data_IF_671398827825
#
_entry.id   IF_671398827825
#
_cell.length_a   1.000
_cell.length_b   1.000
_cell.length_c   1.000
_cell.angle_alpha   90.00
_cell.angle_beta   90.00
_cell.angle_gamma   90.00
#
_symmetry.space_group_name_H-M   'P 1'
#
loop_
_entity.id
_entity.type
_entity.pdbx_description
1 polymer ?
#
# COMPACT_ATOMS: atom_id res chain seq x y z
N UNK A 1 6.22 -19.36 0.80
CA UNK A 1 5.64 -19.70 2.10
C UNK A 1 4.19 -20.21 1.28
N UNK A 2 3.58 -18.98 0.60
CA UNK A 2 1.96 -19.18 -0.10
C UNK A 2 2.30 -20.40 -0.88
N UNK A 3 3.39 -21.15 -1.62
CA UNK A 3 3.44 -22.23 -1.92
C UNK A 3 2.95 -23.49 -1.32
N UNK A 4 3.45 -23.40 0.46
CA UNK A 4 3.35 -24.44 1.36
C UNK A 4 2.29 -24.81 2.08
N UNK A 5 1.17 -22.93 1.89
CA UNK A 5 0.06 -22.95 2.78
C UNK A 5 -1.17 -23.76 1.57
N UNK A 6 -1.06 -23.15 -0.04
CA UNK A 6 -1.55 -24.31 -0.89
C UNK A 6 -1.82 -25.52 -1.03
N UNK A 7 -0.28 -26.13 -0.91
CA UNK A 7 -0.15 -27.73 -1.07
C UNK A 7 -0.52 -28.30 -0.25
N UNK A 8 -0.37 -27.74 1.49
CA UNK A 8 -1.04 -28.71 2.60
C UNK A 8 -2.61 -28.33 2.37
N UNK A 9 -3.18 -27.23 1.74
CA UNK A 9 -5.08 -27.48 2.02
C UNK A 9 -5.48 -28.09 1.08
N UNK A 10 -4.97 -28.03 -0.53
CA UNK A 10 -5.39 -28.83 -1.48
C UNK A 10 -4.81 -30.10 -1.77
N UNK A 11 -3.48 -31.11 -0.65
CA UNK A 11 -3.55 -32.11 -0.44
C UNK A 11 -4.25 -32.91 0.54
N UNK A 12 -5.00 -32.40 1.46
CA UNK A 12 -5.86 -32.74 2.05
C UNK A 12 -7.44 -33.47 1.69
N UNK A 13 -7.60 -34.73 2.20
CA UNK A 13 -8.55 -35.30 1.65
C UNK A 13 -10.40 -34.80 1.91
N UNK A 14 -10.29 -34.08 3.07
CA UNK A 14 -11.06 -33.38 3.47
C UNK A 14 -11.48 -31.82 3.43
N UNK A 15 -10.49 -31.66 2.68
CA UNK A 15 -10.45 -29.93 2.14
C UNK A 15 -11.73 -29.51 1.44
N UNK A 16 -12.48 -28.33 2.21
CA UNK A 16 -13.50 -27.93 1.25
C UNK A 16 -13.21 -26.54 1.09
N UNK A 17 -11.68 -26.09 0.90
CA UNK A 17 -11.18 -25.22 -0.12
C UNK A 17 -11.47 -25.06 -1.26
N UNK A 18 -12.57 -24.02 -1.46
CA UNK A 18 -13.43 -23.41 -2.77
C UNK A 18 -12.74 -22.04 -3.25
N UNK A 19 -12.32 -20.93 -2.99
CA UNK A 19 -12.13 -20.27 -3.20
C UNK A 19 -10.41 -19.36 -2.52
N UNK A 20 -9.51 -18.86 -3.43
CA UNK A 20 -8.54 -18.51 -2.41
C UNK A 20 -8.21 -16.79 -3.03
N UNK A 21 -8.19 -15.67 -1.70
CA UNK A 21 -7.77 -14.54 -2.29
C UNK A 21 -6.24 -14.23 -2.04
N UNK A 22 -5.98 -13.95 -2.91
CA UNK A 22 -4.37 -12.74 -3.07
C UNK A 22 -4.03 -11.41 -3.12
N UNK A 23 -3.58 -11.02 -1.71
CA UNK A 23 -3.13 -9.41 -1.76
C UNK A 23 -2.12 -9.39 -2.50
N UNK A 24 -1.77 -8.11 -3.28
CA UNK A 24 -0.28 -7.90 -3.93
C UNK A 24 -0.72 -6.72 -3.44
N UNK A 25 -0.94 -5.43 -4.41
CA UNK A 25 -0.80 -4.12 -4.64
C UNK A 25 -0.15 -3.29 -6.36
N UNK A 26 -0.20 -2.07 -5.69
CA UNK A 26 0.03 -0.90 -7.27
C UNK A 26 1.66 -1.43 -7.73
N UNK A 27 2.40 -1.69 -6.77
CA UNK A 27 3.62 -2.11 -7.39
C UNK A 27 3.69 -3.16 -8.75
N UNK A 28 2.57 -3.68 -8.95
CA UNK A 28 2.23 -4.29 -9.94
C UNK A 28 2.85 -3.31 -11.15
N UNK A 29 2.25 -2.55 -11.71
CA UNK A 29 2.07 -1.06 -12.39
C UNK A 29 3.67 -0.02 -12.16
N UNK A 30 3.93 -0.47 -10.99
CA UNK A 30 5.14 0.82 -11.05
C UNK A 30 6.69 0.21 -11.07
N UNK A 31 7.03 -1.17 -10.72
CA UNK A 31 7.97 -1.75 -10.25
C UNK A 31 9.13 -1.72 -8.91
N UNK A 32 9.88 -1.72 -8.52
CA UNK A 32 10.51 -1.48 -7.54
C UNK A 32 10.68 -0.46 -7.21
N UNK A 33 9.80 0.27 -5.97
CA UNK A 33 9.82 1.42 -5.72
C UNK A 33 11.17 1.60 -4.69
N UNK A 34 11.89 0.99 -4.57
CA UNK A 34 12.68 0.81 -2.93
C UNK A 34 13.93 0.80 -3.28
N UNK A 35 14.30 0.48 -4.65
CA UNK A 35 15.49 0.06 -5.94
C UNK A 35 16.04 1.01 -6.87
N UNK A 36 16.60 2.21 -6.16
CA UNK A 36 16.58 3.36 -7.21
C UNK A 36 17.34 3.39 -8.14
N UNK A 37 18.26 2.07 -8.22
CA UNK A 37 18.97 1.28 -9.87
C UNK A 37 18.24 0.73 -10.45
N UNK A 38 17.39 -0.17 -9.98
CA UNK A 38 15.93 -0.13 -10.61
C UNK A 38 14.80 0.26 -11.62
N UNK A 39 14.88 1.24 -10.70
CA UNK A 39 13.39 1.88 -10.78
C UNK A 39 13.36 2.97 -12.36
N UNK A 40 14.96 3.30 -12.11
CA UNK A 40 15.40 4.39 -13.48
C UNK A 40 15.71 3.42 -14.68
N UNK A 41 15.40 1.96 -14.83
CA UNK A 41 15.73 1.32 -15.85
C UNK A 41 14.22 0.75 -16.40
N UNK A 42 13.01 0.50 -15.82
CA UNK A 42 11.90 0.84 -15.92
C UNK A 42 10.92 1.45 -16.49
N UNK A 43 10.39 1.27 -17.57
CA UNK A 43 9.11 2.64 -17.74
C UNK A 43 7.79 2.03 -17.23
N UNK A 44 6.82 2.56 -16.12
CA UNK A 44 6.13 2.36 -15.41
C UNK A 44 5.28 2.29 -16.31
N UNK A 45 3.55 1.76 -16.27
CA UNK A 45 2.44 2.21 -16.73
C UNK A 45 2.27 3.20 -16.60
N UNK A 46 1.42 3.98 -17.73
CA UNK A 46 1.13 5.51 -17.26
C UNK A 46 -0.53 5.17 -16.47
N UNK A 47 -0.91 6.16 -15.69
CA UNK A 47 -1.86 5.75 -15.21
C UNK A 47 -3.27 6.30 -15.58
N UNK A 48 -4.07 6.06 -15.65
CA UNK A 48 -4.49 5.31 -14.34
C UNK A 48 -4.43 3.97 -14.57
N UNK A 49 -3.98 2.99 -13.30
CA UNK A 49 -3.79 1.41 -13.93
C UNK A 49 -4.74 1.13 -13.81
N UNK A 50 -4.42 -0.30 -14.70
CA UNK A 50 -5.57 -1.19 -14.85
C UNK A 50 -4.86 -2.38 -14.80
N UNK A 51 -6.11 -3.21 -14.55
CA UNK A 51 -5.82 -4.69 -14.34
C UNK A 51 -4.80 -5.69 -15.40
N UNK A 52 -5.80 -5.37 -16.67
CA UNK A 52 -5.03 -5.31 -17.91
C UNK A 52 -3.49 -5.29 -18.13
N UNK A 53 -3.10 -4.34 -17.75
CA UNK A 53 -1.82 -4.40 -18.26
C UNK A 53 -0.77 -5.33 -17.83
N UNK A 54 0.17 -5.30 -19.45
CA UNK A 54 0.95 -6.43 -19.34
C UNK A 54 2.13 -6.47 -18.20
N UNK A 55 2.54 -7.47 -17.33
CA UNK A 55 3.27 -7.79 -16.09
C UNK A 55 4.99 -6.77 -16.89
N UNK A 56 5.15 -5.77 -15.96
CA UNK A 56 6.47 -5.03 -16.47
C UNK A 56 7.58 -6.08 -16.43
N UNK A 57 8.81 -6.16 -17.40
CA UNK A 57 9.70 -7.03 -17.17
C UNK A 57 10.72 -6.84 -16.37
N UNK A 58 10.41 -7.14 -14.94
CA UNK A 58 10.97 -7.17 -13.60
C UNK A 58 10.78 -8.33 -12.65
N UNK A 59 11.81 -8.51 -11.87
CA UNK A 59 11.54 -9.61 -11.06
C UNK A 59 11.23 -8.97 -9.54
N UNK A 60 9.35 -9.47 -9.74
CA UNK A 60 8.65 -8.72 -8.85
C UNK A 60 7.60 -9.91 -8.20
N UNK A 61 8.32 -9.91 -7.00
CA UNK A 61 6.99 -11.19 -5.75
C UNK A 61 5.84 -11.66 -6.31
N UNK A 62 5.06 -10.43 -6.97
CA UNK A 62 3.36 -10.09 -6.86
C UNK A 62 3.53 -11.02 -8.44
N UNK A 63 4.36 -11.07 -9.35
CA UNK A 63 4.15 -12.18 -10.55
C UNK A 63 4.41 -13.86 -9.75
N UNK A 64 5.35 -14.01 -8.84
CA UNK A 64 5.70 -15.22 -9.16
C UNK A 64 4.44 -15.81 -7.79
N UNK A 65 3.69 -14.71 -7.07
CA UNK A 65 2.82 -15.54 -5.79
C UNK A 65 1.38 -15.42 -7.16
N UNK A 66 1.34 -14.68 -8.04
CA UNK A 66 0.31 -14.99 -9.21
C UNK A 66 0.07 -16.43 -10.07
N UNK A 67 1.65 -16.64 -10.59
CA UNK A 67 1.89 -17.66 -11.21
C UNK A 67 1.75 -19.45 -10.01
N UNK A 68 1.77 -18.93 -8.71
CA UNK A 68 1.36 -20.03 -7.87
C UNK A 68 0.27 -20.15 -8.28
N UNK A 69 -1.02 -18.74 -7.37
CA UNK A 69 -2.37 -19.12 -7.78
C UNK A 69 -2.74 -19.38 -8.96
N UNK A 70 -2.61 -19.42 -10.17
CA UNK A 70 -2.69 -19.70 -11.51
C UNK A 70 -2.00 -20.87 -11.57
N UNK A 71 -1.65 -21.54 -11.46
CA UNK A 71 -1.22 -23.50 -11.02
C UNK A 71 -1.90 -24.07 -10.65
N UNK A 72 -2.88 -23.31 -9.29
CA UNK A 72 -3.85 -23.97 -8.41
C UNK A 72 -5.93 -23.83 -9.35
N UNK A 73 -5.51 -23.32 -10.61
CA UNK A 73 -6.88 -22.84 -11.23
C UNK A 73 -7.71 -24.36 -11.25
N UNK A 74 -7.45 -25.50 -11.32
CA UNK A 74 -8.24 -26.69 -11.07
C UNK A 74 -8.84 -26.60 -9.76
N UNK A 75 -8.18 -26.50 -8.73
CA UNK A 75 -8.39 -27.11 -7.37
C UNK A 75 -9.42 -26.22 -6.61
N UNK A 76 -9.32 -24.54 -7.04
CA UNK A 76 -9.86 -23.51 -6.55
C UNK A 76 -10.47 -22.35 -7.46
N UNK A 77 -11.31 -21.99 -7.08
CA UNK A 77 -11.11 -20.62 -7.55
C UNK A 77 -10.79 -19.68 -7.17
N UNK A 78 -9.77 -18.46 -7.80
CA UNK A 78 -9.32 -17.15 -7.40
C UNK A 78 -9.58 -15.89 -7.04
N UNK A 79 -9.43 -14.81 -6.23
CA UNK A 79 -9.42 -13.66 -6.39
C UNK A 79 -7.87 -12.35 -6.63
N UNK A 80 -7.77 -11.17 -7.09
CA UNK A 80 -6.39 -11.05 -6.54
C UNK A 80 -6.82 -9.74 -6.33
N UNK A 81 -6.71 -8.73 -5.66
CA UNK A 81 -6.81 -7.56 -4.78
C UNK A 81 -5.16 -6.59 -5.24
N UNK A 82 -5.36 -5.53 -5.86
CA UNK A 82 -4.33 -4.57 -5.94
C UNK A 82 -4.36 -3.36 -5.69
N UNK A 83 -4.53 -3.36 -3.90
CA UNK A 83 -4.63 -2.16 -3.47
C UNK A 83 -3.87 -0.90 -3.46
N UNK A 84 -3.81 0.32 -3.59
CA UNK A 84 -2.84 1.58 -3.58
C UNK A 84 -2.17 1.65 -1.97
N UNK A 85 -2.00 2.65 -1.22
CA UNK A 85 -1.48 3.09 -0.02
C UNK A 85 -2.51 2.74 0.54
N UNK A 86 -2.21 1.16 1.74
CA UNK A 86 -3.35 1.04 2.72
C UNK A 86 -3.40 1.87 3.62
N UNK A 87 -4.76 2.32 3.86
CA UNK A 87 -4.84 3.27 5.95
C UNK A 87 -5.57 1.77 6.21
N UNK A 88 -5.10 2.04 7.52
CA UNK A 88 -5.67 1.06 8.64
C UNK A 88 -5.05 1.42 9.95
N UNK A 89 -5.29 0.21 10.99
CA UNK A 89 -5.15 0.28 12.46
C UNK A 89 -4.33 -0.66 12.60
N UNK A 90 -3.21 -1.08 12.31
CA UNK A 90 -2.74 -2.61 12.58
C UNK A 90 -0.70 -1.87 13.06
N UNK A 91 -0.68 -2.20 14.33
CA UNK A 91 0.30 -1.95 15.21
C UNK A 91 1.49 -2.85 14.80
N UNK A 92 1.31 -3.90 14.15
CA UNK A 92 1.93 -4.90 13.22
C UNK A 92 2.61 -4.84 12.16
N UNK A 93 1.84 -3.98 11.35
CA UNK A 93 2.49 -4.07 9.74
C UNK A 93 3.55 -3.31 9.70
N UNK A 94 4.20 -3.78 8.61
CA UNK A 94 5.54 -3.29 8.71
C UNK A 94 5.42 -2.57 7.81
N UNK A 95 4.32 -2.69 6.72
CA UNK A 95 3.79 -0.65 5.95
C UNK A 95 2.49 -0.40 6.58
N UNK A 96 2.76 0.53 7.42
CA UNK A 96 1.99 1.52 8.22
C UNK A 96 1.67 2.88 7.89
N UNK A 97 1.50 3.33 7.12
CA UNK A 97 1.66 4.85 6.57
C UNK A 97 0.68 5.62 7.34
N UNK A 98 -0.46 5.07 7.79
CA UNK A 98 -1.31 6.16 8.65
C UNK A 98 -0.50 6.20 10.42
N UNK A 99 -0.09 5.14 10.43
CA UNK A 99 0.72 5.08 11.71
C UNK A 99 2.10 6.05 12.01
N UNK A 100 2.62 5.74 10.77
CA UNK A 100 4.30 6.32 10.31
C UNK A 100 3.51 7.98 10.53
N UNK A 101 3.06 8.67 10.05
CA UNK A 101 2.07 9.91 10.27
C UNK A 101 2.16 10.29 11.72
N UNK A 102 0.86 9.45 12.25
CA UNK A 102 1.01 9.59 13.36
C UNK A 102 1.41 10.17 14.48
N UNK A 103 2.79 8.95 14.54
CA UNK A 103 3.91 8.94 15.26
C UNK A 103 4.49 10.25 15.57
N UNK A 104 4.63 10.49 13.53
CA UNK A 104 5.61 11.83 13.24
C UNK A 104 5.07 12.83 13.71
N UNK A 105 3.59 13.34 13.78
CA UNK A 105 2.93 14.49 14.28
C UNK A 105 3.06 14.16 15.97
N UNK A 106 2.87 13.14 16.31
CA UNK A 106 3.36 13.24 18.37
C UNK A 106 4.37 13.18 18.11
N UNK A 107 5.35 13.16 17.54
CA UNK A 107 6.85 13.81 17.85
C UNK A 107 7.03 15.07 17.62
N UNK A 108 6.61 16.00 16.91
CA UNK A 108 6.66 16.73 16.33
C UNK A 108 5.70 18.01 17.64
N UNK A 109 4.36 17.43 17.65
CA UNK A 109 3.76 18.33 19.03
C UNK A 109 4.73 18.06 20.51
N UNK A 110 5.35 17.08 20.34
CA UNK A 110 5.85 17.43 21.45
C UNK A 110 7.02 17.40 21.64
N UNK A 111 7.94 17.69 20.92
CA UNK A 111 8.98 18.72 20.65
C UNK A 111 8.78 20.41 20.04
N UNK A 112 7.49 20.74 20.31
CA UNK A 112 6.83 22.31 19.65
C UNK A 112 7.56 22.04 18.73
N UNK A 113 8.07 21.34 17.38
CA UNK A 113 8.27 21.73 16.30
C UNK A 113 6.50 21.51 14.96
N UNK A 114 6.82 22.29 14.24
CA UNK A 114 6.21 22.48 13.23
C UNK A 114 6.14 21.17 12.53
N UNK A 115 4.99 20.37 12.19
CA UNK A 115 4.84 19.08 11.04
C UNK A 115 5.26 19.03 9.66
N UNK A 116 6.37 19.33 10.01
CA UNK A 116 7.00 19.70 8.08
C UNK A 116 6.37 18.43 7.27
N UNK A 117 6.17 18.77 5.82
CA UNK A 117 5.80 17.98 5.11
C UNK A 117 7.45 16.91 4.21
N UNK A 118 7.84 16.07 4.61
CA UNK A 118 8.98 15.62 4.25
C UNK A 118 8.98 14.37 2.78
N UNK A 119 8.23 14.98 1.90
CA UNK A 119 8.10 14.97 0.68
C UNK A 119 8.57 15.91 -0.70
N UNK A 120 8.44 16.27 -1.74
CA UNK A 120 8.86 16.48 -2.67
C UNK A 120 8.14 17.60 -3.07
N UNK A 121 7.79 18.67 -3.84
CA UNK A 121 7.23 19.52 -4.54
C UNK A 121 6.22 18.98 -5.88
N UNK A 122 6.59 17.62 -6.39
CA UNK A 122 5.73 17.29 -6.94
C UNK A 122 4.72 16.25 -6.50
N UNK A 123 5.35 15.60 -4.92
CA UNK A 123 4.06 14.79 -4.29
C UNK A 123 3.14 15.53 -3.65
N UNK A 124 4.09 17.04 -2.80
CA UNK A 124 3.02 17.31 -2.34
C UNK A 124 1.48 18.10 -2.91
N UNK A 125 1.57 18.28 -4.33
CA UNK A 125 0.20 18.63 -5.15
C UNK A 125 -0.22 17.87 -5.98
N UNK A 126 0.64 16.70 -6.11
CA UNK A 126 -0.26 15.69 -7.03
C UNK A 126 -1.39 14.95 -6.11
N UNK A 127 -2.32 14.43 -7.33
CA UNK A 127 -3.35 13.87 -6.46
C UNK A 127 -2.76 12.37 -6.14
N UNK A 128 -3.29 11.46 -5.35
CA UNK A 128 -3.35 10.33 -4.66
C UNK A 128 -4.36 9.78 -4.24
N UNK A 129 -4.25 8.64 -4.35
CA UNK A 129 -5.30 7.80 -3.79
C UNK A 129 -5.07 6.73 -3.02
N UNK A 130 -5.75 6.50 -1.59
CA UNK A 130 -5.88 5.54 -0.61
C UNK A 130 -6.75 3.82 -0.90
N UNK A 131 -6.64 3.53 -0.26
CA UNK A 131 -6.75 2.00 0.06
C UNK A 131 -7.28 1.35 1.73
N UNK A 132 -8.87 1.81 2.09
CA UNK A 132 -9.05 1.59 3.37
C UNK A 132 -8.96 -0.21 3.84
N UNK A 133 -8.47 -0.40 4.95
CA UNK A 133 -8.60 -1.81 4.98
C UNK A 133 -9.50 -2.13 5.10
N UNK A 134 -10.92 -1.61 5.42
CA UNK A 134 -11.77 -2.68 5.41
C UNK A 134 -12.71 -2.55 4.21
N UNK A 135 -12.48 -1.33 3.20
CA UNK A 135 -12.79 -1.73 2.04
C UNK A 135 -12.19 -2.65 1.08
N UNK A 136 -10.80 -2.98 1.27
CA UNK A 136 -10.11 -4.60 1.17
C UNK A 136 -10.69 -5.38 1.19
N UNK A 137 -10.86 -5.48 2.16
CA UNK A 137 -11.83 -6.74 3.37
C UNK A 137 -13.18 -6.79 2.54
N UNK A 138 -13.87 -6.42 2.09
CA UNK A 138 -15.12 -6.06 1.74
C UNK A 138 -15.11 -6.49 0.19
N UNK A 139 -14.16 -6.21 -0.66
CA UNK A 139 -13.98 -6.33 -2.31
C UNK A 139 -13.00 -7.75 -2.21
N UNK A 140 -12.54 -8.16 -1.01
CA UNK A 140 -11.95 -9.83 -1.02
C UNK A 140 -13.20 -10.71 -0.59
N UNK A 141 -14.23 -10.25 0.08
CA UNK A 141 -15.23 -10.94 0.85
C UNK A 141 -16.13 -10.95 -0.88
N UNK A 142 -16.62 -10.02 -1.44
CA UNK A 142 -17.29 -9.75 -2.43
C UNK A 142 -17.18 -10.53 -3.19
N UNK A 143 -15.87 -10.45 -4.09
CA UNK A 143 -14.87 -11.74 -5.20
C UNK A 143 -14.89 -12.95 -4.52
N UNK A 144 -14.98 -13.06 -3.33
CA UNK A 144 -14.84 -14.68 -2.58
C UNK A 144 -16.17 -15.45 -2.58
N UNK A 145 -17.13 -14.62 -2.89
CA UNK A 145 -18.57 -14.90 -2.93
C UNK A 145 -19.55 -14.42 -4.07
N UNK A 146 -18.65 -13.51 -5.07
CA UNK A 146 -19.32 -13.76 -6.13
C UNK A 146 -19.07 -14.50 -7.30
N UNK A 147 -20.41 -14.86 -8.43
CA UNK A 147 -19.77 -15.70 -9.22
C UNK A 147 -19.05 -14.94 -10.67
N UNK A 148 -19.37 -13.99 -10.93
CA UNK A 148 -18.58 -13.00 -12.20
C UNK A 148 -17.32 -12.73 -11.73
N UNK A 149 -17.13 -12.66 -9.94
CA UNK A 149 -15.82 -12.13 -9.74
C UNK A 149 -14.34 -12.95 -9.42
N UNK A 150 -15.08 -14.71 -9.91
CA UNK A 150 -14.01 -15.73 -9.71
C UNK A 150 -12.90 -15.48 -10.85
N UNK A 151 -11.68 -15.65 -10.44
CA UNK A 151 -10.62 -16.65 -11.57
C UNK A 151 -9.99 -14.66 -11.98
N UNK A 152 -10.14 -13.55 -11.36
CA UNK A 152 -10.31 -12.02 -11.71
C UNK A 152 -9.07 -11.34 -11.12
N UNK A 153 -8.50 -10.36 -11.55
CA UNK A 153 -7.87 -9.29 -10.52
C UNK A 153 -8.56 -8.08 -10.80
N UNK A 154 -8.66 -7.37 -9.59
CA UNK A 154 -9.23 -5.92 -9.31
C UNK A 154 -7.85 -4.83 -8.41
N UNK A 155 -8.29 -4.00 -9.17
CA UNK A 155 -7.85 -2.78 -8.26
C UNK A 155 -8.81 -2.49 -6.92
N UNK A 156 -7.97 -1.84 -5.92
CA UNK A 156 -9.34 -1.44 -4.81
C UNK A 156 -8.26 -0.49 -4.37
N UNK A 157 -9.44 0.92 -4.80
CA UNK A 157 -9.43 2.04 -3.96
C UNK A 157 -10.46 2.78 -3.23
N UNK A 158 -10.71 3.96 -2.52
CA UNK A 158 -11.43 4.50 -2.00
C UNK A 158 -12.58 5.02 -3.24
N UNK A 159 -12.19 5.30 -3.80
CA UNK A 159 -12.91 5.47 -5.26
C UNK A 159 -12.65 7.37 -5.44
N UNK A 160 -11.67 7.83 -4.66
CA UNK A 160 -11.93 9.31 -4.39
C UNK A 160 -10.36 9.93 -4.65
N UNK A 161 -9.95 11.05 -4.86
CA UNK A 161 -8.55 11.48 -5.11
C UNK A 161 -8.17 12.75 -3.66
N UNK A 162 -6.87 12.77 -3.93
CA UNK A 162 -6.52 13.86 -2.50
C UNK A 162 -5.33 14.14 -2.93
N UNK A 163 -4.89 15.52 -2.46
CA UNK A 163 -3.53 15.94 -2.16
C UNK A 163 -2.69 15.66 -1.54
N UNK A 164 -1.40 15.37 -0.90
CA UNK A 164 -0.83 15.69 0.06
C UNK A 164 -0.52 16.69 0.88
N UNK A 165 -1.11 17.97 0.32
CA UNK A 165 -1.23 18.76 0.90
C UNK A 165 -2.86 19.27 1.87
N UNK A 166 -3.56 18.07 1.31
CA UNK A 166 -4.82 18.35 2.04
C UNK A 166 -4.39 17.28 3.09
N UNK A 167 -3.91 16.47 2.69
CA UNK A 167 -4.33 15.40 3.90
C UNK A 167 -3.25 15.92 4.88
N UNK A 168 -1.95 16.86 4.70
CA UNK A 168 -1.43 17.10 5.52
C UNK A 168 -2.60 18.55 6.97
N UNK A 169 -2.63 19.01 6.29
CA UNK A 169 -3.65 20.01 6.97
C UNK A 169 -4.50 18.97 7.88
N UNK A 170 -5.42 18.11 7.48
CA UNK A 170 -5.97 17.47 8.64
C UNK A 170 -5.21 16.67 9.36
N UNK A 171 -3.81 16.33 8.91
CA UNK A 171 -3.26 15.80 9.78
C UNK A 171 -2.53 16.57 11.27
N UNK A 172 -2.73 18.29 10.90
CA UNK A 172 -1.90 18.70 11.60
C UNK A 172 -3.19 19.17 12.49
N UNK A 173 -4.78 19.21 11.94
CA UNK A 173 -5.50 19.68 12.65
C UNK A 173 -5.98 18.50 13.65
N UNK A 174 -5.91 17.48 13.49
CA UNK A 174 -6.34 16.27 14.59
C UNK A 174 -5.15 16.17 14.97
N UNK A 175 -3.94 16.58 15.02
CA UNK A 175 -2.88 16.56 16.71
C UNK A 175 -2.49 17.86 17.07
N UNK A 176 -3.45 18.84 16.64
CA UNK A 176 -3.32 20.42 16.63
C UNK A 176 -1.93 21.33 17.17
N UNK A 177 -1.52 20.77 15.67
CA UNK A 177 -0.18 21.59 15.40
C UNK A 177 0.01 22.61 14.18
N UNK A 178 0.67 23.09 14.25
CA UNK A 178 0.71 24.61 13.76
C UNK A 178 0.97 24.08 12.20
N UNK A 179 -0.14 24.02 10.77
CA UNK A 179 0.27 23.65 9.76
C UNK A 179 1.31 24.66 9.14
N UNK A 180 2.50 24.17 8.55
CA UNK A 180 3.43 25.19 8.01
C UNK A 180 3.25 24.91 6.42
N UNK A 181 3.28 25.70 5.55
CA UNK A 181 2.93 25.18 3.92
C UNK A 181 4.41 24.39 3.38
N UNK A 182 4.44 23.42 2.74
CA UNK A 182 5.82 23.52 2.13
C UNK A 182 6.52 24.38 1.21
N UNK A 183 7.75 24.34 1.59
CA UNK A 183 8.65 25.65 0.83
C UNK A 183 9.82 24.81 0.43
N UNK A 184 9.96 24.42 -1.35
CA UNK A 184 10.68 23.61 -1.55
C UNK A 184 12.60 23.95 -1.52
N UNK A 185 12.49 25.25 -0.40
CA UNK A 185 13.75 26.01 -0.40
C UNK A 185 14.40 25.57 1.07
N UNK A 186 13.45 24.90 1.65
CA UNK A 186 13.60 24.23 3.33
C UNK A 186 14.47 23.23 3.22
N UNK A 187 14.98 22.90 3.24
CA UNK A 187 16.09 21.60 3.09
C UNK A 187 15.51 20.90 4.29
N UNK A 188 14.61 19.84 4.58
CA UNK A 188 14.17 18.70 5.55
C UNK A 188 14.21 17.40 5.61
N UNK A 189 15.43 17.22 6.33
CA UNK A 189 15.67 16.02 6.45
C UNK A 189 14.83 14.79 7.42
N UNK A 190 13.52 14.15 7.35
CA UNK A 190 12.59 13.60 8.42
C UNK A 190 13.28 12.11 9.08
N UNK A 191 14.13 11.78 8.18
CA UNK A 191 15.48 10.42 9.03
C UNK A 191 16.18 11.30 9.69
N UNK A 192 16.71 12.33 9.36
CA UNK A 192 17.58 12.67 10.39
C UNK A 192 17.20 13.38 11.60
N UNK A 193 16.09 14.13 11.60
CA UNK A 193 15.26 14.80 12.40
C UNK A 193 15.02 13.89 13.63
N UNK A 194 14.93 12.28 12.91
CA UNK A 194 14.58 11.14 14.06
C UNK A 194 15.19 10.44 14.74
N UNK A 195 16.61 10.80 14.49
CA UNK A 195 17.70 9.83 14.82
C UNK A 195 17.69 9.47 16.17
N UNK A 196 17.57 10.97 17.30
CA UNK A 196 17.82 11.33 18.16
C UNK A 196 16.73 11.56 19.07
N UNK A 197 15.11 11.14 18.84
CA UNK A 197 13.99 11.46 19.37
C UNK A 197 14.15 10.17 20.13
N UNK A 198 14.84 8.87 20.29
CA UNK A 198 14.42 7.71 20.60
C UNK A 198 14.75 7.73 22.35
N UNK A 199 15.39 8.81 23.16
CA UNK A 199 15.51 8.67 24.58
C UNK A 199 14.53 9.88 25.37
N UNK A 200 13.10 9.76 24.77
CA UNK A 200 12.53 10.92 25.66
C UNK A 200 10.83 9.65 26.25
N UNK A 201 10.82 8.33 25.89
CA UNK A 201 9.60 7.35 26.52
C UNK A 201 10.26 6.34 27.49
N UNK A 202 10.28 7.45 28.46
CA UNK A 202 10.79 6.78 29.93
C UNK A 202 9.41 7.32 31.02
#
# INVERSE_FOLDING_TARGET
MLSNVLSLLTSSPNSKLSHVTLQTGTKQYVGPITDSVISTQLVPHEPPFREDYARLPFPNFYHDLEDIIYSYYKAFTYSIHRPSIIIGASSRSSYNFLLTLSVYALVCKHENYPCRYFGNKYTWGHFCELSDARLITEQQIWASTTKCAKNQAFNCTNGDMFTWKSMWIVLCDVFEIEFVPFDEKDKFDCVDFMKDKRSGLG
#
